data_IF_762933963315
#
_entry.id   IF_762933963315
#
_cell.length_a   1.000
_cell.length_b   1.000
_cell.length_c   1.000
_cell.angle_alpha   90.00
_cell.angle_beta   90.00
_cell.angle_gamma   90.00
#
_symmetry.space_group_name_H-M   'P 1'
#
loop_
_entity.id
_entity.type
_entity.pdbx_description
1 polymer ?
#
# COMPACT_ATOMS: atom_id res chain seq x y z
N UNK A 1 -0.45 -52.87 -63.55
CA UNK A 1 -0.37 -51.73 -62.60
C UNK A 1 -0.90 -53.13 -60.98
N UNK A 2 0.37 -52.65 -60.45
CA UNK A 2 1.22 -53.89 -59.37
C UNK A 2 0.90 -53.17 -58.34
N UNK A 3 -0.23 -53.77 -57.65
CA UNK A 3 -1.07 -53.23 -56.23
C UNK A 3 -0.54 -53.76 -54.98
N UNK A 4 0.66 -53.27 -54.50
CA UNK A 4 1.67 -53.32 -53.11
C UNK A 4 0.34 -53.66 -52.39
N UNK A 5 -0.13 -54.92 -52.25
CA UNK A 5 -0.82 -54.90 -50.88
C UNK A 5 0.17 -55.08 -49.38
N UNK A 6 0.42 -53.76 -48.77
CA UNK A 6 0.87 -53.39 -47.44
C UNK A 6 0.74 -54.63 -46.59
N UNK A 7 1.75 -55.11 -45.94
CA UNK A 7 1.39 -56.33 -45.25
C UNK A 7 0.79 -56.37 -43.98
N UNK A 8 -0.23 -56.99 -43.61
CA UNK A 8 -1.25 -56.53 -42.47
C UNK A 8 -0.52 -56.67 -41.06
N UNK A 9 0.79 -56.57 -40.93
CA UNK A 9 1.66 -56.44 -39.47
C UNK A 9 1.98 -55.29 -39.71
N UNK A 10 2.18 -54.55 -41.31
CA UNK A 10 3.04 -53.26 -40.75
C UNK A 10 1.90 -51.98 -40.25
N UNK A 11 0.29 -52.41 -41.12
CA UNK A 11 -0.56 -51.37 -40.89
C UNK A 11 -0.84 -51.46 -39.35
N UNK A 12 -0.80 -52.26 -38.89
CA UNK A 12 -0.98 -52.57 -37.32
C UNK A 12 -0.10 -51.71 -36.12
N UNK A 13 1.26 -51.71 -37.28
CA UNK A 13 2.43 -51.51 -36.48
C UNK A 13 2.85 -49.89 -36.06
N UNK A 14 1.74 -49.00 -37.28
CA UNK A 14 1.44 -47.61 -37.17
C UNK A 14 0.79 -47.27 -36.02
N UNK A 15 -0.09 -47.41 -35.77
CA UNK A 15 -1.17 -47.20 -34.54
C UNK A 15 -0.47 -47.64 -33.13
N UNK A 16 0.26 -48.41 -33.30
CA UNK A 16 1.02 -48.84 -31.79
C UNK A 16 2.24 -48.26 -31.19
N UNK A 17 2.91 -47.80 -32.93
CA UNK A 17 4.14 -46.99 -32.48
C UNK A 17 3.75 -45.12 -31.92
N UNK A 18 2.38 -44.99 -32.68
CA UNK A 18 2.03 -43.93 -32.57
C UNK A 18 1.22 -43.98 -31.17
N UNK A 19 0.83 -44.64 -30.54
CA UNK A 19 0.38 -44.52 -29.14
C UNK A 19 1.09 -44.77 -28.03
N UNK A 20 2.62 -45.38 -28.30
CA UNK A 20 4.04 -45.53 -27.49
C UNK A 20 4.36 -44.15 -27.61
N UNK A 21 4.38 -43.04 -28.83
CA UNK A 21 4.98 -42.10 -28.89
C UNK A 21 3.77 -40.42 -27.96
N UNK A 22 2.76 -41.02 -28.15
CA UNK A 22 1.75 -40.23 -26.99
C UNK A 22 1.95 -40.47 -25.75
N UNK A 23 1.83 -42.28 -25.23
CA UNK A 23 2.17 -42.37 -23.78
C UNK A 23 3.52 -41.87 -23.46
N UNK A 24 4.74 -41.89 -23.96
CA UNK A 24 5.73 -41.31 -23.43
C UNK A 24 5.84 -39.81 -23.50
N UNK A 25 5.11 -38.86 -24.08
CA UNK A 25 4.55 -37.22 -24.54
C UNK A 25 3.94 -37.43 -23.03
N UNK A 26 3.42 -38.15 -22.74
CA UNK A 26 1.99 -37.90 -21.92
C UNK A 26 3.14 -38.39 -20.53
N UNK A 27 3.65 -39.37 -19.82
CA UNK A 27 4.62 -39.74 -19.17
C UNK A 27 5.39 -38.35 -18.63
N UNK A 28 6.42 -38.29 -19.78
CA UNK A 28 7.11 -37.02 -19.70
C UNK A 28 6.42 -35.78 -19.39
N UNK A 29 4.99 -34.96 -19.63
CA UNK A 29 4.63 -34.15 -19.15
C UNK A 29 3.58 -34.27 -17.74
N UNK A 30 3.30 -35.34 -17.18
CA UNK A 30 3.35 -35.64 -16.26
C UNK A 30 4.24 -35.88 -15.46
N UNK A 31 5.58 -35.97 -15.48
CA UNK A 31 6.84 -36.72 -14.79
C UNK A 31 7.68 -35.49 -14.61
N UNK A 32 7.12 -33.91 -14.86
CA UNK A 32 7.82 -32.98 -14.86
C UNK A 32 6.94 -32.28 -13.43
N UNK A 33 8.23 -33.05 -12.44
CA UNK A 33 7.87 -32.58 -10.74
C UNK A 33 7.58 -30.96 -11.20
N UNK A 34 6.33 -30.30 -10.01
CA UNK A 34 6.39 -28.87 -9.94
C UNK A 34 7.61 -28.56 -9.42
N UNK A 35 8.87 -28.69 -9.24
CA UNK A 35 10.28 -28.67 -8.80
C UNK A 35 10.78 -27.82 -9.82
N UNK A 36 10.56 -28.18 -11.37
CA UNK A 36 11.22 -27.90 -12.63
C UNK A 36 10.11 -26.73 -13.26
N UNK A 37 9.21 -26.81 -12.83
CA UNK A 37 8.06 -25.41 -12.79
C UNK A 37 8.46 -24.77 -12.12
N UNK A 38 8.88 -24.52 -10.94
CA UNK A 38 9.32 -23.79 -9.66
C UNK A 38 10.59 -23.45 -10.45
N UNK A 39 11.26 -23.89 -10.70
CA UNK A 39 12.96 -23.53 -11.51
C UNK A 39 12.45 -22.78 -12.88
N UNK A 40 11.28 -22.99 -13.21
CA UNK A 40 11.18 -21.90 -14.40
C UNK A 40 10.77 -20.69 -13.99
N UNK A 41 9.94 -20.75 -13.10
CA UNK A 41 9.36 -19.46 -12.38
C UNK A 41 9.94 -19.16 -11.03
N UNK A 42 11.46 -18.79 -11.08
CA UNK A 42 12.05 -18.42 -10.29
C UNK A 42 11.14 -17.18 -9.13
N UNK A 43 10.87 -18.14 -8.22
CA UNK A 43 10.19 -16.72 -6.91
C UNK A 43 11.03 -16.09 -7.11
N UNK A 44 9.68 -14.81 -7.99
CA UNK A 44 10.57 -13.26 -8.19
C UNK A 44 9.86 -13.14 -6.70
N UNK A 45 11.06 -13.00 -5.36
CA UNK A 45 11.06 -12.38 -4.65
C UNK A 45 10.69 -11.00 -4.68
N UNK A 46 9.63 -10.59 -4.68
CA UNK A 46 9.07 -8.99 -5.31
C UNK A 46 9.54 -8.53 -3.56
N UNK A 47 10.39 -7.71 -4.22
CA UNK A 47 11.06 -6.75 -2.93
C UNK A 47 10.05 -6.16 -2.32
N UNK A 48 10.33 -6.49 -0.94
CA UNK A 48 9.66 -5.50 -0.34
C UNK A 48 9.86 -4.00 -0.33
N UNK A 49 8.79 -3.14 0.31
CA UNK A 49 9.10 -1.82 -0.10
C UNK A 49 9.22 -1.76 1.13
N UNK A 50 10.46 -0.80 0.99
CA UNK A 50 11.36 -0.73 2.74
C UNK A 50 10.53 0.08 3.04
N UNK A 51 9.28 1.33 2.65
CA UNK A 51 8.45 2.45 3.09
C UNK A 51 7.85 1.31 4.31
N UNK A 52 7.04 0.97 3.24
CA UNK A 52 6.11 -0.21 4.06
C UNK A 52 6.35 -0.93 5.56
N UNK A 53 7.72 -1.72 4.81
CA UNK A 53 8.26 -2.43 6.22
C UNK A 53 8.83 -1.35 6.93
N UNK A 54 9.67 -0.88 6.65
CA UNK A 54 9.90 0.40 7.96
C UNK A 54 9.04 0.48 8.63
N UNK A 55 7.80 1.23 8.19
CA UNK A 55 6.71 1.76 8.71
C UNK A 55 6.10 0.98 9.77
N UNK A 56 5.99 -0.12 9.12
CA UNK A 56 4.57 -1.04 9.86
C UNK A 56 5.57 -2.58 10.21
N UNK A 57 6.94 -2.92 9.79
CA UNK A 57 7.10 -4.26 9.80
C UNK A 57 6.48 -5.16 8.85
N UNK A 58 5.74 -4.86 8.32
CA UNK A 58 4.85 -5.43 6.92
C UNK A 58 5.59 -5.74 6.12
N UNK A 59 6.04 -7.27 5.79
CA UNK A 59 6.65 -7.45 4.38
C UNK A 59 5.81 -7.65 2.78
N UNK A 60 5.36 -6.79 1.89
CA UNK A 60 4.49 -6.63 1.03
C UNK A 60 5.09 -5.71 -0.55
N UNK A 61 5.23 -6.49 -1.27
CA UNK A 61 6.17 -5.39 -2.36
C UNK A 61 4.85 -4.02 -2.95
N UNK A 62 3.69 -3.50 -2.22
CA UNK A 62 3.10 -2.59 -3.10
C UNK A 62 3.04 -1.49 -2.05
N UNK A 63 3.68 -0.35 -2.57
CA UNK A 63 3.67 0.54 -1.94
C UNK A 63 2.64 1.45 -1.31
N UNK A 64 3.53 1.72 -0.17
CA UNK A 64 2.00 2.58 0.94
C UNK A 64 1.36 3.84 -0.39
N UNK A 65 0.17 3.31 0.14
CA UNK A 65 -1.38 4.46 -1.17
C UNK A 65 -1.64 5.38 0.04
N UNK A 66 -1.79 7.00 -0.51
CA UNK A 66 -2.17 7.70 0.61
C UNK A 66 -3.23 8.41 -0.65
N UNK A 67 -4.61 8.65 -0.64
CA UNK A 67 -5.46 8.97 -1.00
C UNK A 67 -5.86 10.71 -1.09
N UNK A 68 -5.55 11.32 -1.66
CA UNK A 68 -5.61 12.53 -1.24
C UNK A 68 -7.09 13.69 -1.38
N UNK A 69 -7.50 13.64 -0.38
CA UNK A 69 -8.78 14.17 0.21
C UNK A 69 -9.89 15.09 -0.73
N UNK A 70 -9.09 16.28 -0.85
CA UNK A 70 -10.36 17.22 -1.97
C UNK A 70 -9.74 16.36 -3.31
N UNK A 71 -8.74 16.15 -3.94
CA UNK A 71 -8.59 15.77 -5.64
C UNK A 71 -9.18 14.52 -5.57
N UNK A 72 -9.64 13.40 -4.76
CA UNK A 72 -9.49 11.80 -4.69
C UNK A 72 -8.30 11.44 -5.50
N UNK A 73 -6.91 12.16 -5.97
CA UNK A 73 -6.58 11.63 -6.62
C UNK A 73 -5.42 10.58 -5.79
N UNK A 74 -4.51 9.21 -5.93
CA UNK A 74 -3.73 8.60 -5.09
C UNK A 74 -2.37 9.12 -5.80
N UNK A 75 -1.61 9.33 -3.81
CA UNK A 75 0.27 9.29 -4.28
C UNK A 75 0.82 8.05 -3.90
N UNK A 76 1.13 7.27 -4.50
CA UNK A 76 2.43 6.47 -4.03
C UNK A 76 3.56 6.91 -3.41
N UNK A 77 3.71 6.55 -2.35
CA UNK A 77 4.92 6.96 -1.61
C UNK A 77 6.38 6.41 -2.08
N UNK A 78 7.19 7.13 -2.08
CA UNK A 78 8.24 6.78 -2.78
C UNK A 78 9.97 6.98 -2.43
N UNK A 79 9.89 8.05 -1.63
CA UNK A 79 10.85 8.88 -0.78
C UNK A 79 10.84 8.50 0.64
N UNK A 80 11.76 8.46 1.26
CA UNK A 80 11.71 8.03 2.85
C UNK A 80 12.89 9.01 3.13
N UNK A 81 12.77 10.50 3.34
CA UNK A 81 13.52 11.56 4.09
C UNK A 81 14.03 10.38 5.69
N UNK A 82 15.21 9.94 5.61
CA UNK A 82 15.46 9.48 7.13
C UNK A 82 16.15 10.62 8.12
N UNK A 83 16.38 11.77 7.54
CA UNK A 83 16.83 12.94 8.53
C UNK A 83 15.74 13.39 9.42
N UNK A 84 14.06 14.03 8.29
CA UNK A 84 13.54 14.15 9.03
C UNK A 84 11.95 13.08 9.47
N UNK A 85 12.65 12.12 9.28
CA UNK A 85 11.74 11.21 9.35
C UNK A 85 9.86 11.37 8.39
N UNK A 86 10.30 12.05 7.43
CA UNK A 86 9.48 11.97 6.09
C UNK A 86 9.29 11.17 5.38
N UNK A 87 7.97 11.06 4.94
CA UNK A 87 7.51 9.72 3.95
C UNK A 87 7.01 10.33 2.84
N UNK A 88 7.58 10.82 1.73
CA UNK A 88 6.93 11.89 0.31
C UNK A 88 6.38 10.81 -0.47
N UNK A 89 5.60 11.43 -1.56
CA UNK A 89 5.46 10.47 -2.75
C UNK A 89 4.09 11.93 -3.50
N UNK A 90 4.31 12.19 -4.88
CA UNK A 90 3.63 12.69 -5.93
C UNK A 90 2.32 12.44 -5.89
N UNK A 91 1.59 13.07 -6.54
CA UNK A 91 0.38 13.16 -7.03
C UNK A 91 0.08 14.05 -8.08
N UNK A 92 -0.75 13.56 -8.92
CA UNK A 92 -1.61 13.95 -10.15
C UNK A 92 -3.15 13.61 -10.52
N UNK A 93 -4.01 14.79 -10.43
CA UNK A 93 -5.36 14.34 -10.37
C UNK A 93 -5.70 15.39 -12.02
N UNK A 94 -4.77 15.32 -13.04
CA UNK A 94 -5.01 15.97 -14.43
C UNK A 94 -5.06 17.57 -14.18
N UNK A 95 -6.26 18.32 -13.25
CA UNK A 95 -6.55 19.44 -12.70
C UNK A 95 -5.54 19.92 -12.00
N UNK A 96 -4.74 19.56 -10.95
CA UNK A 96 -4.04 19.57 -9.90
C UNK A 96 -3.08 18.48 -9.51
N UNK A 97 -1.48 18.92 -9.28
CA UNK A 97 -0.62 18.62 -8.78
C UNK A 97 0.30 18.74 -7.43
N UNK A 98 0.78 17.88 -6.92
CA UNK A 98 1.55 18.21 -6.06
C UNK A 98 2.18 16.84 -4.96
N UNK A 99 2.26 17.38 -3.51
CA UNK A 99 2.78 16.29 -2.70
C UNK A 99 2.15 16.09 -1.57
N UNK A 100 2.32 14.83 -1.50
CA UNK A 100 1.83 14.36 -0.25
C UNK A 100 3.33 14.34 1.07
N UNK A 101 3.11 14.34 2.27
CA UNK A 101 4.32 14.18 3.46
C UNK A 101 3.77 13.12 4.24
N UNK A 102 4.09 12.48 4.63
CA UNK A 102 3.56 11.76 5.84
C UNK A 102 4.51 11.41 6.87
N UNK A 103 4.10 11.89 8.00
CA UNK A 103 5.17 12.02 8.88
C UNK A 103 5.23 10.97 10.00
N UNK A 104 6.53 9.87 10.08
CA UNK A 104 6.81 8.85 10.48
C UNK A 104 7.10 8.62 11.61
N UNK A 105 7.73 9.65 12.25
CA UNK A 105 7.66 9.58 13.66
C UNK A 105 6.66 9.71 14.30
N UNK A 106 5.45 10.21 14.05
CA UNK A 106 4.22 9.95 14.55
C UNK A 106 3.13 8.26 14.19
N UNK A 107 4.01 8.38 12.99
CA UNK A 107 3.30 6.39 13.01
C UNK A 107 2.85 5.54 14.20
N UNK A 108 1.48 5.10 14.20
CA UNK A 108 1.45 4.51 15.19
C UNK A 108 0.14 3.01 14.70
N UNK A 109 0.58 1.86 15.39
CA UNK A 109 -0.48 1.08 15.06
C UNK A 109 -1.65 1.21 16.06
N UNK A 110 -3.25 1.15 15.36
CA UNK A 110 -4.39 1.13 16.09
C UNK A 110 -4.41 -0.69 17.10
N UNK A 111 -5.02 -1.22 17.81
CA UNK A 111 -4.86 -2.01 18.19
C UNK A 111 -6.85 -1.98 17.67
N UNK A 112 -6.72 -3.33 16.84
CA UNK A 112 -8.16 -3.56 16.74
C UNK A 112 -8.11 -5.03 15.83
N UNK A 113 -8.95 -6.22 16.05
CA UNK A 113 -9.27 -7.06 15.65
C UNK A 113 -7.63 -7.75 14.77
N UNK A 114 -8.26 -8.68 13.62
CA UNK A 114 -7.73 -9.40 13.17
C UNK A 114 -6.62 -8.75 11.73
N UNK A 115 -6.41 -7.79 11.94
CA UNK A 115 -6.51 -6.73 10.21
C UNK A 115 -5.48 -5.22 11.05
N UNK A 116 -4.10 -4.93 10.89
CA UNK A 116 -3.68 -4.27 11.52
C UNK A 116 -3.98 -2.23 10.72
N UNK A 117 -4.19 -1.91 11.74
CA UNK A 117 -4.65 -0.68 11.61
C UNK A 117 -3.76 0.43 11.74
N UNK A 118 -3.22 1.66 11.28
CA UNK A 118 -2.35 2.67 11.53
C UNK A 118 -3.05 3.89 11.41
N UNK A 119 -2.36 5.08 12.34
CA UNK A 119 -2.53 6.08 11.99
C UNK A 119 -1.37 6.92 11.93
N UNK A 120 -1.64 7.83 11.19
CA UNK A 120 -0.44 9.08 10.84
C UNK A 120 -0.91 10.73 10.78
N UNK A 121 -0.12 11.68 11.32
CA UNK A 121 -0.18 12.68 10.55
C UNK A 121 0.59 12.77 8.66
N UNK A 122 -0.56 13.72 8.01
CA UNK A 122 -0.52 13.77 7.02
C UNK A 122 -0.45 15.15 6.49
N UNK A 123 0.70 15.53 5.39
CA UNK A 123 0.61 17.29 5.07
C UNK A 123 0.55 17.10 3.53
N UNK A 124 -0.65 17.76 2.91
CA UNK A 124 -0.64 18.24 1.52
C UNK A 124 -0.66 19.61 0.45
N UNK A 125 0.75 19.41 -0.46
CA UNK A 125 0.94 20.82 -0.99
C UNK A 125 0.68 20.32 -2.65
N UNK A 126 -0.18 21.85 -2.86
CA UNK A 126 -0.57 21.31 -4.15
C UNK A 126 0.21 22.51 -4.88
N UNK A 127 0.40 23.29 -6.34
CA UNK A 127 1.10 23.80 -7.19
C UNK A 127 0.46 25.21 -6.14
N UNK A 128 -0.02 25.68 -4.97
CA UNK A 128 -0.76 26.91 -4.85
C UNK A 128 0.56 27.09 -3.49
N UNK A 129 0.17 27.87 -2.68
CA UNK A 129 1.00 28.08 -1.26
C UNK A 129 0.52 27.40 -0.28
N UNK A 130 -0.45 26.71 -0.03
CA UNK A 130 -1.44 26.34 1.04
C UNK A 130 -0.62 24.84 1.57
N UNK A 131 -0.47 24.09 2.67
CA UNK A 131 0.28 23.62 3.22
C UNK A 131 -1.15 22.76 4.53
N UNK A 132 -1.95 21.59 3.80
CA UNK A 132 -2.93 21.18 4.21
C UNK A 132 -2.93 20.05 5.27
N UNK A 133 -3.17 20.01 6.90
CA UNK A 133 -2.41 19.09 7.03
C UNK A 133 -3.78 17.67 7.80
N UNK A 134 -3.42 16.89 7.78
CA UNK A 134 -4.58 15.78 8.14
C UNK A 134 -4.49 15.21 8.74
N UNK A 135 -5.22 13.87 9.91
CA UNK A 135 -4.60 13.13 10.27
C UNK A 135 -5.36 11.85 9.42
N UNK A 136 -4.23 11.02 9.03
CA UNK A 136 -4.97 9.67 8.01
C UNK A 136 -5.11 8.26 8.56
N UNK A 137 -6.18 7.95 8.49
CA UNK A 137 -6.34 6.85 9.30
C UNK A 137 -6.00 5.17 8.11
N UNK A 138 -5.42 4.32 8.44
CA UNK A 138 -4.63 3.54 7.35
C UNK A 138 -5.04 1.87 7.61
N UNK A 139 -4.72 1.23 6.27
CA UNK A 139 -5.36 -0.19 6.95
C UNK A 139 -4.53 -1.13 6.06
N UNK A 140 -4.14 -2.29 6.79
CA UNK A 140 -3.34 -3.05 5.87
C UNK A 140 -4.79 -4.29 5.37
N UNK A 141 -4.25 -4.15 3.79
CA UNK A 141 -5.51 -5.28 3.06
C UNK A 141 -4.94 -6.24 3.06
N UNK A 142 -5.01 -7.59 3.75
CA UNK A 142 -4.15 -8.93 2.90
C UNK A 142 -4.73 -9.42 1.54
N UNK A 143 -5.34 -9.08 1.06
CA UNK A 143 -5.48 -9.11 -0.49
C UNK A 143 -5.69 -7.75 -1.35
N UNK A 144 -5.16 -6.74 -1.54
CA UNK A 144 -3.52 -7.69 -2.31
C UNK A 144 -2.42 -7.44 -1.59
N UNK A 145 -1.87 -7.54 -0.46
CA UNK A 145 -1.35 -6.95 0.38
C UNK A 145 -0.97 -5.67 0.52
N UNK A 146 -1.54 -4.75 0.78
CA UNK A 146 -1.33 -3.20 0.61
C UNK A 146 -1.56 -2.71 1.84
N UNK A 147 -0.53 -1.28 1.89
CA UNK A 147 -1.15 -0.08 3.63
C UNK A 147 -1.57 0.70 2.47
N UNK A 148 -2.87 1.12 3.07
CA UNK A 148 -4.07 2.20 2.20
C UNK A 148 -4.49 3.00 3.01
N UNK A 149 -4.66 4.18 2.66
CA UNK A 149 -5.27 5.43 3.37
C UNK A 149 -7.17 4.97 3.30
N UNK A 150 -7.42 4.79 4.49
CA UNK A 150 -9.35 4.59 4.63
C UNK A 150 -10.09 5.78 4.53
N UNK A 151 -9.19 6.43 5.54
CA UNK A 151 -9.73 7.99 5.95
C UNK A 151 -9.40 8.64 6.13
N UNK A 152 -9.65 10.36 6.54
CA UNK A 152 -8.39 11.19 6.80
C UNK A 152 -9.59 12.35 7.51
N UNK A 153 -9.15 13.09 8.46
CA UNK A 153 -9.85 14.38 9.21
C UNK A 153 -8.83 15.40 9.18
N UNK A 154 -9.40 16.86 8.21
CA UNK A 154 -8.48 17.73 8.15
C UNK A 154 -8.22 18.46 9.94
N UNK A 155 -6.86 18.80 10.36
CA UNK A 155 -6.32 19.25 11.22
C UNK A 155 -6.20 20.79 10.84
N UNK A 156 -5.86 21.15 10.04
CA UNK A 156 -5.60 22.82 9.31
C UNK A 156 -4.40 23.01 8.24
N UNK A 157 -4.22 24.34 7.86
CA UNK A 157 -3.62 25.02 7.03
C UNK A 157 -2.16 25.65 7.94
N UNK A 158 -0.92 24.71 7.64
CA UNK A 158 0.49 25.06 8.22
C UNK A 158 0.31 24.96 9.81
N UNK A 159 -0.27 23.90 10.34
CA UNK A 159 0.06 23.79 11.71
C UNK A 159 1.36 23.04 11.91
N UNK A 160 1.86 23.47 13.43
CA UNK A 160 2.83 22.59 13.47
C UNK A 160 2.21 21.17 14.63
N UNK A 161 3.10 19.93 14.55
CA UNK A 161 2.22 18.79 14.46
C UNK A 161 3.41 19.01 16.36
N UNK A 162 2.30 18.60 17.39
CA UNK A 162 3.46 18.25 18.77
C UNK A 162 3.68 17.05 18.93
N UNK A 163 2.84 16.51 19.06
CA UNK A 163 2.50 14.85 20.32
C UNK A 163 1.60 14.05 19.71
N UNK A 164 1.84 12.96 19.35
CA UNK A 164 0.61 11.61 19.30
C UNK A 164 0.63 11.06 20.14
N UNK A 165 -0.18 10.62 20.78
CA UNK A 165 -0.17 9.63 22.11
C UNK A 165 -1.45 8.88 21.77
N UNK A 166 -1.64 7.38 22.33
CA UNK A 166 -2.79 6.44 22.56
C UNK A 166 -3.08 6.55 23.71
N UNK A 167 -4.38 6.56 23.56
CA UNK A 167 -5.37 6.54 25.15
C UNK A 167 -5.56 5.34 25.77
N UNK A 168 -6.12 5.19 26.80
CA UNK A 168 -6.28 3.56 26.98
C UNK A 168 -7.46 2.74 26.26
N UNK A 169 -8.64 4.14 26.36
CA UNK A 169 -9.93 3.65 25.32
C UNK A 169 -9.70 3.08 23.96
N UNK A 170 -7.62 2.92 23.33
CA UNK A 170 -7.81 3.07 21.95
C UNK A 170 -8.33 4.18 20.83
N UNK A 171 -8.24 5.26 21.34
CA UNK A 171 -8.38 6.29 20.83
C UNK A 171 -7.03 7.11 20.55
N UNK A 172 -6.70 8.01 19.98
CA UNK A 172 -5.74 8.41 19.85
C UNK A 172 -5.55 10.27 19.61
N UNK A 173 -4.94 10.98 20.85
CA UNK A 173 -4.60 12.17 20.92
C UNK A 173 -3.42 12.78 20.69
N UNK A 174 -4.23 13.70 19.72
CA UNK A 174 -3.17 14.71 18.74
C UNK A 174 -3.07 16.42 19.13
N UNK A 175 -1.67 16.73 19.68
CA UNK A 175 -1.72 17.67 20.09
C UNK A 175 -1.12 18.75 19.02
N UNK A 176 -1.25 19.90 18.28
CA UNK A 176 -1.06 20.70 17.69
C UNK A 176 -0.70 22.21 17.78
N UNK A 177 0.00 22.89 17.02
CA UNK A 177 0.10 24.56 17.07
C UNK A 177 -0.57 24.64 15.71
N UNK A 178 -1.87 25.43 16.11
CA UNK A 178 -2.34 26.31 15.05
C UNK A 178 -2.28 28.27 14.72
N UNK A 179 -2.52 28.95 13.64
CA UNK A 179 -2.58 30.14 14.03
C UNK A 179 -3.57 30.68 14.81
N UNK A 180 -4.17 31.34 15.61
CA UNK A 180 -5.49 32.30 15.81
C UNK A 180 -5.94 32.84 14.58
N UNK A 181 -7.15 33.19 14.78
CA UNK A 181 -8.00 34.01 13.69
C UNK A 181 -7.37 35.28 13.15
N UNK A 182 -6.72 35.97 14.00
CA UNK A 182 -5.75 37.01 14.09
C UNK A 182 -4.55 37.37 13.88
N UNK A 183 -3.91 35.95 13.61
CA UNK A 183 -2.87 35.47 13.38
C UNK A 183 -2.04 35.28 11.88
N UNK A 184 -0.83 36.35 11.52
CA UNK A 184 -0.61 35.99 10.18
C UNK A 184 0.27 34.51 10.29
N UNK A 185 -0.23 33.94 8.98
CA UNK A 185 0.11 32.51 8.36
C UNK A 185 2.02 32.94 7.90
N UNK A 186 2.65 33.94 8.38
CA UNK A 186 3.75 34.26 8.03
C UNK A 186 4.57 33.59 9.16
N UNK A 187 3.90 33.91 11.07
CA UNK A 187 4.24 34.01 11.78
C UNK A 187 4.30 32.25 12.52
N UNK A 188 5.38 31.91 12.93
CA UNK A 188 4.56 30.32 13.64
C UNK A 188 3.37 30.14 14.94
N UNK A 189 2.46 29.28 14.04
CA UNK A 189 1.33 28.85 14.89
C UNK A 189 1.25 29.04 16.62
N UNK A 190 0.38 29.51 17.41
CA UNK A 190 0.50 29.77 18.57
C UNK A 190 -0.35 29.23 19.27
N UNK A 191 -1.92 28.68 18.75
CA UNK A 191 -2.91 27.94 19.76
C UNK A 191 -2.44 26.85 19.66
N UNK A 192 -2.56 26.08 20.79
CA UNK A 192 -2.35 24.86 20.82
C UNK A 192 -3.69 24.40 20.96
N UNK A 193 -3.80 23.16 20.24
CA UNK A 193 -5.06 22.28 19.74
C UNK A 193 -5.02 21.01 20.04
N UNK A 194 -5.92 20.38 21.03
CA UNK A 194 -5.59 18.83 21.65
C UNK A 194 -7.07 18.05 21.07
N UNK A 195 -6.67 17.61 20.63
CA UNK A 195 -7.71 16.95 19.68
C UNK A 195 -8.15 15.41 20.07
N UNK A 196 -9.10 14.46 19.91
CA UNK A 196 -8.57 12.76 20.31
C UNK A 196 -9.90 12.72 19.16
N UNK A 197 -9.22 11.51 18.60
CA UNK A 197 -9.76 10.84 17.63
C UNK A 197 -9.97 9.21 18.17
N UNK A 198 -11.52 8.73 17.33
CA UNK A 198 -11.45 7.01 17.73
C UNK A 198 -11.71 6.78 16.44
N UNK A 199 -11.32 5.64 16.30
CA UNK A 199 -11.06 4.72 14.41
C UNK A 199 -12.96 4.06 14.69
N UNK A 200 -13.92 4.57 13.87
CA UNK A 200 -15.19 3.67 14.07
C UNK A 200 -15.44 3.35 12.46
N UNK A 201 -14.97 1.81 12.51
CA UNK A 201 -14.96 1.05 11.35
C UNK A 201 -13.78 1.65 10.41
N UNK A 202 -13.56 1.78 9.17
CA UNK A 202 -12.83 1.78 8.25
C UNK A 202 -12.90 3.57 8.38
N UNK A 203 -13.42 4.64 9.49
CA UNK A 203 -13.22 6.05 9.32
C UNK A 203 -13.02 6.30 10.32
N UNK A 204 -11.93 7.74 10.57
CA UNK A 204 -11.74 8.23 11.55
C UNK A 204 -12.70 9.11 12.59
N UNK A 205 -12.98 9.62 13.64
CA UNK A 205 -14.21 10.20 13.86
C UNK A 205 -13.57 11.13 15.10
N UNK A 206 -13.79 12.71 14.85
CA UNK A 206 -13.37 12.88 16.39
C UNK A 206 -14.40 13.11 17.43
N UNK A 207 -13.82 12.73 18.34
CA UNK A 207 -14.51 12.81 19.61
C UNK A 207 -14.59 13.80 20.35
N UNK A 208 -15.80 14.63 20.43
CA UNK A 208 -16.42 15.56 21.12
C UNK A 208 -17.03 15.74 22.61
#
# INVERSE_FOLDING_TARGET
MKKRILPIPLILLIPIVMLAVVMTAGIYRFTLSDEEILAKFPSQQIAADAIVERLTGIKTANPLTVLVPESKAFALMTDFDAENALVVGQYDSGAERGSVTVFAQYWRELEADKVSWFVAPLAISNQGSGHFYYLGLFKYDPVPRRVVMTDAQFLGDRIRLDKLTKTENSSILLSYQQHFANQSFSEQPLEIVVQEFSRQDDKLKLNK
#
